data_IF_729371883001
#
_entry.id   IF_729371883001
#
_cell.length_a   1.000
_cell.length_b   1.000
_cell.length_c   1.000
_cell.angle_alpha   90.00
_cell.angle_beta   90.00
_cell.angle_gamma   90.00
#
_symmetry.space_group_name_H-M   'P 1'
#
loop_
_entity.id
_entity.type
_entity.pdbx_description
1 polymer ?
#
# COMPACT_ATOMS: atom_id res chain seq x y z
N UNK A 1 5.44 13.55 -25.74
CA UNK A 1 5.58 13.48 -25.84
C UNK A 1 5.15 12.82 -24.97
N UNK A 2 5.00 13.11 -25.28
CA UNK A 2 4.90 12.18 -24.36
C UNK A 2 4.97 11.46 -24.27
N UNK A 3 5.04 11.45 -24.07
CA UNK A 3 5.45 10.24 -23.21
C UNK A 3 4.61 10.10 -22.80
N UNK A 4 4.40 10.56 -23.41
CA UNK A 4 4.28 9.51 -22.65
C UNK A 4 3.46 9.31 -21.85
N UNK A 5 3.93 9.12 -21.69
CA UNK A 5 3.87 8.75 -20.41
C UNK A 5 1.91 8.78 -20.10
N UNK A 6 1.64 8.16 -19.22
CA UNK A 6 0.50 8.38 -19.22
C UNK A 6 0.53 9.14 -17.15
N UNK A 7 1.12 10.63 -17.00
CA UNK A 7 1.52 10.64 -16.33
C UNK A 7 -0.01 10.80 -14.85
N UNK A 8 -0.49 10.75 -15.36
CA UNK A 8 -1.93 10.49 -14.17
C UNK A 8 -2.02 9.08 -13.78
N UNK A 9 -1.97 8.16 -14.38
CA UNK A 9 -1.78 6.94 -13.73
C UNK A 9 -1.06 6.87 -12.80
N UNK A 10 0.49 7.23 -13.35
CA UNK A 10 1.59 6.93 -12.64
C UNK A 10 1.06 7.66 -11.38
N UNK A 11 0.38 8.42 -11.23
CA UNK A 11 0.64 9.38 -9.82
C UNK A 11 -1.04 8.92 -9.22
N UNK A 12 -1.54 8.36 -9.53
CA UNK A 12 -2.94 7.94 -8.76
C UNK A 12 -2.78 6.43 -7.87
N UNK A 13 -3.56 6.69 -6.37
CA UNK A 13 -2.94 6.06 -5.33
C UNK A 13 -4.24 5.91 -4.82
N UNK A 14 -4.52 4.59 -4.25
CA UNK A 14 -6.00 4.67 -3.30
C UNK A 14 -5.04 3.95 -2.08
N UNK A 15 -5.80 4.77 -1.17
CA UNK A 15 -5.59 4.42 0.19
C UNK A 15 -6.50 3.47 1.01
N UNK A 16 -6.78 2.61 1.11
CA UNK A 16 -7.76 1.44 1.78
C UNK A 16 -7.69 1.51 3.55
N UNK A 17 -7.94 2.13 4.09
CA UNK A 17 -7.95 2.39 5.60
C UNK A 17 -8.86 2.87 6.75
N UNK A 18 -10.04 2.48 7.16
CA UNK A 18 -10.99 2.53 8.25
C UNK A 18 -11.22 3.80 8.87
N UNK A 19 -9.76 4.33 9.26
CA UNK A 19 -9.07 5.47 9.96
C UNK A 19 -9.18 7.02 9.35
N UNK A 20 -10.29 7.68 9.68
CA UNK A 20 -10.38 8.80 8.34
C UNK A 20 -9.32 9.76 9.33
N UNK A 21 -8.60 9.77 10.31
CA UNK A 21 -7.31 10.46 10.86
C UNK A 21 -6.06 10.19 9.99
N UNK A 22 -6.23 8.89 10.14
CA UNK A 22 -4.81 8.15 8.98
C UNK A 22 -5.14 8.37 7.40
N UNK A 23 -6.13 8.43 6.82
CA UNK A 23 -6.82 8.86 6.01
C UNK A 23 -6.04 9.91 5.50
N UNK A 24 -6.53 11.07 6.20
CA UNK A 24 -6.51 12.49 6.01
C UNK A 24 -5.24 12.68 5.95
N UNK A 25 -4.21 12.06 7.14
CA UNK A 25 -2.80 12.76 6.98
C UNK A 25 -2.30 11.70 5.45
N UNK A 26 -2.58 11.09 5.17
CA UNK A 26 -2.14 10.32 3.74
C UNK A 26 -2.37 10.91 2.66
N UNK A 27 -3.89 11.43 2.63
CA UNK A 27 -3.94 12.17 1.47
C UNK A 27 -2.82 13.59 1.61
N UNK A 28 -2.54 14.13 2.25
CA UNK A 28 -2.13 15.18 2.77
C UNK A 28 -0.70 15.60 2.34
N UNK A 29 -0.06 14.09 3.05
CA UNK A 29 1.41 14.01 2.62
C UNK A 29 1.74 13.49 1.42
N UNK A 30 0.71 12.58 0.90
CA UNK A 30 1.31 12.15 -0.69
C UNK A 30 0.73 13.37 -1.80
N UNK A 31 -0.97 13.84 -1.23
CA UNK A 31 -0.72 14.97 -2.62
C UNK A 31 0.41 16.19 -2.52
N UNK A 32 1.38 16.58 -1.36
CA UNK A 32 2.18 17.23 -1.28
C UNK A 32 3.54 16.85 -1.89
N UNK A 33 3.24 15.34 -2.66
CA UNK A 33 4.89 14.69 -3.61
C UNK A 33 4.16 14.53 -5.41
N UNK A 34 2.89 15.23 -5.30
CA UNK A 34 2.25 15.52 -6.44
C UNK A 34 1.15 13.80 -6.76
N UNK A 35 1.10 13.21 -6.09
CA UNK A 35 0.27 11.91 -6.20
C UNK A 35 -1.68 12.90 -5.97
N UNK A 36 -2.59 11.91 -6.56
CA UNK A 36 -3.54 11.79 -6.47
C UNK A 36 -4.17 11.15 -5.78
N UNK A 37 -5.30 11.05 -4.78
CA UNK A 37 -5.30 10.10 -4.14
C UNK A 37 -6.80 9.93 -3.80
N UNK A 38 -7.36 8.78 -4.17
CA UNK A 38 -8.49 8.17 -3.57
C UNK A 38 -8.47 7.39 -1.89
N UNK A 39 -9.93 7.21 -1.93
CA UNK A 39 -9.86 6.32 -0.49
C UNK A 39 -10.97 5.50 -0.74
N UNK A 40 -10.94 4.63 0.55
CA UNK A 40 -11.84 3.39 0.49
C UNK A 40 -12.00 3.36 1.76
N UNK A 41 -13.02 3.09 3.03
CA UNK A 41 -13.45 2.91 3.96
C UNK A 41 -12.90 1.25 4.22
N UNK A 42 -13.52 0.55 3.07
CA UNK A 42 -13.02 -0.81 3.22
C UNK A 42 -12.62 -1.70 2.47
N UNK A 43 -12.35 -2.85 2.35
CA UNK A 43 -12.13 -3.71 1.27
C UNK A 43 -13.49 -4.01 -0.15
N UNK A 44 -14.17 -3.74 0.45
CA UNK A 44 -15.27 -4.11 -0.77
C UNK A 44 -15.35 -2.46 -1.40
N UNK A 45 -15.27 -1.59 -1.10
CA UNK A 45 -15.39 0.02 -2.16
C UNK A 45 -14.41 -0.02 -2.30
N UNK A 46 -12.87 -0.75 -2.04
CA UNK A 46 -11.49 -0.48 -2.45
C UNK A 46 -11.81 -1.39 -3.93
N UNK A 47 -12.21 -2.70 -4.14
CA UNK A 47 -12.27 -3.47 -4.85
C UNK A 47 -13.33 -2.41 -6.02
N UNK A 48 -14.08 -2.50 -5.91
CA UNK A 48 -14.80 -1.35 -7.18
C UNK A 48 -14.26 -0.45 -7.64
N UNK A 49 -13.37 0.02 -6.49
CA UNK A 49 -12.75 1.57 -7.10
C UNK A 49 -11.37 1.16 -8.39
N UNK A 50 -10.62 0.10 -7.35
CA UNK A 50 -9.71 -0.83 -8.21
C UNK A 50 -9.99 -1.07 -9.76
N UNK A 51 -11.40 -1.64 -9.78
CA UNK A 51 -12.03 -2.62 -10.78
C UNK A 51 -11.93 -1.31 -12.25
N UNK A 52 -12.35 -0.03 -11.60
CA UNK A 52 -12.42 0.74 -12.07
C UNK A 52 -11.48 1.44 -12.81
N UNK A 53 -10.43 2.03 -11.97
CA UNK A 53 -9.93 3.11 -12.32
C UNK A 53 -8.44 2.06 -11.98
N UNK A 54 -7.08 3.15 -12.90
CA UNK A 54 -5.49 2.78 -12.73
C UNK A 54 -4.89 2.80 -11.45
N UNK A 55 -4.57 2.38 -10.96
CA UNK A 55 -3.63 2.73 -9.87
C UNK A 55 -2.19 2.55 -9.71
N UNK A 56 -1.61 3.54 -9.82
CA UNK A 56 0.16 3.34 -9.48
C UNK A 56 0.66 2.41 -7.93
N UNK A 57 -0.34 2.88 -7.18
CA UNK A 57 -0.08 2.09 -6.08
C UNK A 57 -1.39 2.04 -5.27
N UNK A 58 -1.28 0.94 -4.61
CA UNK A 58 -2.87 0.81 -3.13
C UNK A 58 -1.97 0.45 -2.24
N UNK A 59 -2.20 1.76 -1.45
CA UNK A 59 -2.11 1.54 -0.04
C UNK A 59 -2.93 0.61 1.17
N UNK A 60 -3.04 -0.13 1.21
CA UNK A 60 -4.01 -1.57 2.31
C UNK A 60 -3.42 -1.82 3.79
N UNK A 61 -4.71 -0.97 4.68
CA UNK A 61 -4.61 -1.76 5.90
C UNK A 61 -4.98 -3.27 6.19
N UNK A 62 -4.50 -3.88 6.31
CA UNK A 62 -5.07 -5.40 7.11
C UNK A 62 -5.89 -5.96 7.71
N UNK A 63 -5.85 -4.69 9.23
CA UNK A 63 -6.84 -4.64 9.72
C UNK A 63 -8.41 -3.96 9.80
N UNK A 64 -9.23 -4.14 9.27
CA UNK A 64 -10.31 -3.30 9.10
C UNK A 64 -11.30 -3.95 9.67
N UNK A 65 -12.41 -3.47 10.21
CA UNK A 65 -13.01 -4.27 11.28
C UNK A 65 -14.07 -5.13 10.29
N UNK A 66 -14.40 -4.65 9.43
CA UNK A 66 -15.77 -5.36 8.80
C UNK A 66 -15.23 -6.15 7.52
N UNK A 67 -14.78 -5.85 6.33
CA UNK A 67 -14.25 -5.86 5.40
C UNK A 67 -12.60 -5.88 5.66
N UNK A 68 -12.18 -7.00 6.19
CA UNK A 68 -10.70 -6.85 6.33
C UNK A 68 -9.57 -7.04 5.13
N UNK A 69 -8.44 -6.31 5.18
CA UNK A 69 -7.79 -6.49 4.21
C UNK A 69 -7.40 -7.57 3.66
N UNK A 70 -7.14 -8.65 4.26
CA UNK A 70 -6.91 -10.09 3.91
C UNK A 70 -8.05 -10.39 3.04
N UNK A 71 -8.96 -10.37 3.00
CA UNK A 71 -10.18 -10.74 1.91
C UNK A 71 -10.05 -10.18 0.51
N UNK A 72 -9.84 -8.49 0.65
CA UNK A 72 -9.68 -7.81 -0.88
C UNK A 72 -7.78 -8.51 -0.98
N UNK A 73 -7.02 -9.05 -0.75
CA UNK A 73 -6.09 -9.37 -1.20
C UNK A 73 -5.95 -10.66 -1.61
N UNK A 74 -6.81 -11.61 -0.96
CA UNK A 74 -7.40 -12.67 -1.76
C UNK A 74 -8.09 -12.87 -3.34
N UNK A 75 -8.68 -11.50 -2.74
CA UNK A 75 -9.71 -11.71 -4.14
C UNK A 75 -9.00 -10.98 -5.13
N UNK A 76 -7.84 -9.97 -5.40
CA UNK A 76 -7.43 -9.71 -5.84
C UNK A 76 -6.17 -10.56 -6.53
N UNK A 77 -5.56 -11.75 -5.87
CA UNK A 77 -4.68 -12.49 -6.08
C UNK A 77 -5.60 -13.59 -7.30
N UNK A 78 -7.18 -13.56 -6.81
CA UNK A 78 -8.03 -14.50 -7.95
C UNK A 78 -8.16 -13.98 -9.08
N UNK A 79 -8.63 -12.53 -8.80
CA UNK A 79 -8.72 -11.87 -10.16
C UNK A 79 -8.56 -11.07 -11.14
N UNK A 80 -7.27 -10.42 -10.06
CA UNK A 80 -6.38 -9.55 -10.91
C UNK A 80 -4.82 -9.52 -10.13
N UNK A 81 -4.10 -10.58 -10.73
CA UNK A 81 -3.05 -11.26 -10.03
C UNK A 81 -1.84 -10.24 -10.02
N UNK A 82 -1.95 -9.48 -11.35
CA UNK A 82 -1.10 -8.11 -11.98
C UNK A 82 -0.53 -6.97 -10.66
N UNK A 83 -2.28 -7.10 -10.18
CA UNK A 83 -2.31 -5.46 -9.41
C UNK A 83 -1.47 -5.92 -7.84
N UNK A 84 -0.72 -7.42 -7.75
CA UNK A 84 -0.36 -7.64 -6.32
C UNK A 84 0.88 -6.75 -6.09
N UNK A 85 1.58 -6.88 -7.38
CA UNK A 85 2.89 -6.03 -7.57
C UNK A 85 2.75 -4.50 -7.45
N UNK A 86 1.47 -4.01 -7.37
CA UNK A 86 1.26 -2.77 -6.72
C UNK A 86 0.56 -2.10 -5.71
N UNK A 87 0.48 -3.56 -4.69
CA UNK A 87 -0.17 -3.42 -3.11
C UNK A 87 0.84 -3.18 -2.25
N UNK A 88 1.35 -2.14 -1.46
CA UNK A 88 1.99 -2.16 -0.13
C UNK A 88 1.02 -1.99 0.94
N UNK A 89 1.11 -3.22 1.90
CA UNK A 89 0.63 -3.63 2.73
C UNK A 89 0.73 -2.91 4.44
N UNK A 90 -0.08 -2.11 4.99
CA UNK A 90 -0.15 -1.19 6.04
C UNK A 90 -0.02 -2.61 7.38
N UNK A 91 0.63 -2.87 8.11
CA UNK A 91 -0.48 -3.79 9.39
C UNK A 91 0.27 -3.91 11.04
N UNK A 92 -0.53 -3.65 11.82
CA UNK A 92 0.01 -3.37 13.29
C UNK A 92 -0.27 -4.77 13.24
N UNK A 93 -0.93 -5.73 12.88
CA UNK A 93 -0.90 -7.15 12.88
C UNK A 93 -0.02 -7.87 13.71
N UNK A 94 0.14 -9.01 14.41
CA UNK A 94 1.26 -9.23 15.17
C UNK A 94 2.32 -10.60 14.04
N UNK A 95 3.30 -10.55 14.36
CA UNK A 95 3.95 -11.59 13.63
C UNK A 95 3.29 -12.66 12.90
N UNK A 96 2.71 -13.42 13.76
CA UNK A 96 2.36 -14.51 13.83
C UNK A 96 1.39 -14.37 12.14
N UNK A 97 0.69 -13.46 12.40
CA UNK A 97 -0.55 -13.29 11.17
C UNK A 97 0.13 -12.75 10.37
N UNK A 98 1.35 -11.83 10.39
CA UNK A 98 2.20 -11.43 8.96
C UNK A 98 2.48 -12.96 8.40
N UNK A 99 2.91 -13.56 8.65
CA UNK A 99 3.66 -14.90 8.29
C UNK A 99 2.51 -15.70 7.78
N UNK A 100 1.57 -15.49 7.54
CA UNK A 100 0.40 -16.46 6.98
C UNK A 100 0.23 -15.07 5.48
N UNK A 101 0.91 -14.54 5.51
CA UNK A 101 1.00 -13.47 4.54
C UNK A 101 1.82 -13.58 3.21
N UNK A 102 1.69 -14.02 1.65
CA UNK A 102 2.94 -14.48 0.50
C UNK A 102 3.18 -12.72 0.36
N UNK A 103 4.10 -12.22 1.01
CA UNK A 103 4.72 -11.04 0.69
C UNK A 103 5.65 -11.19 -0.68
N UNK A 104 5.73 -12.46 -1.10
CA UNK A 104 6.52 -12.05 -2.43
C UNK A 104 5.41 -11.72 -3.43
N UNK A 105 4.49 -11.56 -3.48
CA UNK A 105 3.26 -11.40 -4.38
C UNK A 105 3.11 -9.58 -4.29
N UNK A 106 3.44 -9.15 -3.56
CA UNK A 106 2.65 -8.34 -3.21
C UNK A 106 4.33 -7.05 -3.55
N UNK A 107 4.16 -5.73 -3.95
CA UNK A 107 5.48 -4.88 -3.57
C UNK A 107 6.03 -5.01 -1.85
N UNK A 108 4.76 -4.88 -1.28
CA UNK A 108 5.80 -4.50 0.00
C UNK A 108 5.05 -4.24 1.15
N UNK A 109 5.32 -4.51 2.59
CA UNK A 109 4.93 -4.87 3.64
C UNK A 109 5.70 -3.58 4.38
N UNK A 110 5.01 -2.61 4.96
CA UNK A 110 4.66 -1.55 5.80
C UNK A 110 4.84 -1.78 7.48
N UNK A 111 4.99 -2.19 8.85
CA UNK A 111 4.77 -2.43 9.77
C UNK A 111 4.18 -1.12 10.64
N UNK A 112 3.38 -1.07 11.30
CA UNK A 112 2.93 -0.38 12.09
C UNK A 112 3.49 -0.31 13.49
N UNK A 113 4.33 0.76 14.65
CA UNK A 113 4.20 2.30 14.01
C UNK A 113 5.14 2.44 12.75
N UNK A 114 5.45 2.93 11.69
CA UNK A 114 6.14 3.78 10.96
C UNK A 114 6.27 5.30 10.65
N UNK A 115 7.66 5.21 9.90
CA UNK A 115 7.86 7.63 9.60
C UNK A 115 6.59 7.41 8.51
N UNK A 116 6.01 8.43 8.52
CA UNK A 116 5.48 9.00 7.41
C UNK A 116 6.73 9.44 6.21
N UNK A 117 7.77 9.73 6.35
CA UNK A 117 8.68 9.60 5.43
C UNK A 117 8.82 8.58 4.70
N UNK A 118 9.02 6.82 5.42
CA UNK A 118 9.13 5.89 5.09
C UNK A 118 7.85 5.34 3.88
N UNK A 119 6.42 5.72 4.49
CA UNK A 119 5.18 5.64 3.54
C UNK A 119 5.58 5.99 2.57
N UNK A 120 5.73 7.44 2.24
CA UNK A 120 5.77 8.24 1.28
C UNK A 120 7.23 7.87 0.20
N UNK A 121 8.24 7.07 0.72
CA UNK A 121 9.29 6.89 -0.05
C UNK A 121 8.90 5.20 -0.86
N UNK A 122 7.87 4.73 0.56
CA UNK A 122 7.62 3.36 -0.32
C UNK A 122 6.59 3.65 -1.67
N UNK A 123 5.80 4.36 -1.54
CA UNK A 123 4.58 4.84 -2.18
C UNK A 123 5.27 5.68 -3.79
N UNK A 124 6.32 6.39 -3.56
CA UNK A 124 7.05 6.93 -4.60
C UNK A 124 7.46 5.73 -5.38
N UNK A 125 8.03 4.98 -4.84
CA UNK A 125 8.52 3.87 -6.02
C UNK A 125 8.42 2.91 -6.00
N UNK A 126 6.86 2.84 -5.67
CA UNK A 126 5.94 1.40 -6.20
C UNK A 126 5.48 2.12 -7.31
N UNK A 127 4.73 3.67 -7.44
CA UNK A 127 4.46 4.11 -8.06
C UNK A 127 5.36 4.16 -9.41
N UNK A 128 6.78 4.61 -9.20
CA UNK A 128 7.90 4.54 -10.02
C UNK A 128 8.04 2.87 -10.97
N UNK A 129 7.64 2.05 -9.95
CA UNK A 129 7.85 0.34 -11.01
C UNK A 129 9.29 0.06 -10.48
N UNK A 130 9.65 1.03 -9.17
CA UNK A 130 10.64 0.28 -8.50
C UNK A 130 10.63 -0.86 -7.27
N UNK A 131 11.51 -1.93 -7.74
CA UNK A 131 11.32 -2.86 -6.60
C UNK A 131 11.52 -2.44 -4.91
N UNK A 132 10.88 -3.06 -3.96
CA UNK A 132 11.42 -2.43 -2.51
C UNK A 132 12.79 -2.42 -2.11
N UNK A 133 13.29 -1.77 -1.27
CA UNK A 133 14.55 -2.19 -0.77
C UNK A 133 14.24 -2.32 0.62
N UNK A 134 15.25 -3.52 0.67
CA UNK A 134 14.60 -4.03 2.77
C UNK A 134 15.58 -3.36 3.29
N UNK A 135 14.64 -3.26 4.49
CA UNK A 135 15.51 -2.60 5.73
C UNK A 135 16.83 -2.45 5.88
N UNK A 136 17.60 -1.60 6.60
CA UNK A 136 18.64 -2.03 6.63
C UNK A 136 19.03 -3.51 7.84
N UNK A 137 20.04 -4.21 7.53
CA UNK A 137 19.93 -5.31 8.41
C UNK A 137 20.66 -4.92 10.02
N UNK A 138 21.69 -3.83 9.88
CA UNK A 138 22.21 -4.06 11.59
C UNK A 138 21.67 -3.05 12.50
N UNK A 139 20.31 -2.55 11.86
CA UNK A 139 20.09 -2.50 13.36
C UNK A 139 19.36 -3.48 14.08
N UNK A 140 19.43 -4.75 13.33
CA UNK A 140 18.40 -5.65 14.10
C UNK A 140 19.16 -5.71 15.54
N UNK A 141 20.31 -6.17 15.38
CA UNK A 141 21.22 -6.78 16.42
C UNK A 141 21.61 -5.95 17.49
N UNK A 142 21.24 -4.63 17.37
CA UNK A 142 21.40 -4.09 18.59
C UNK A 142 20.39 -4.47 19.45
N UNK A 143 20.61 -4.34 18.97
CA UNK A 143 19.67 -4.58 20.01
C UNK A 143 20.46 -5.67 20.85
N UNK A 144 20.49 -5.48 20.72
CA UNK A 144 20.43 -6.88 21.66
C UNK A 144 21.20 -7.02 22.66
N UNK A 145 21.49 -6.36 22.83
CA UNK A 145 22.35 -6.60 22.74
C UNK A 145 22.41 -6.08 23.73
#
# INVERSE_FOLDING_TARGET
MSRSDPPFAARQVIVVDDDPALRTLFIAMLERKGFTVDVAPDGRAAYDQISRNAYAAILLDLMMPDVNGFELLERLARECPALLSRVIVMTGASRRVVQTLDTTSIWGLIRKPFDIDELVNAVTACSDGRPRVPPPVSRAPKQLM
#
